data_IF_120880016446
#
_entry.id   IF_120880016446
#
_cell.length_a   1.000
_cell.length_b   1.000
_cell.length_c   1.000
_cell.angle_alpha   90.00
_cell.angle_beta   90.00
_cell.angle_gamma   90.00
#
_symmetry.space_group_name_H-M   'P 1'
#
loop_
_entity.id
_entity.type
_entity.pdbx_description
1 polymer ?
#
# COMPACT_ATOMS: atom_id res chain seq x y z
N UNK A 1 -9.58 9.65 18.74
CA UNK A 1 -8.29 8.49 19.34
C UNK A 1 -7.86 8.49 17.72
N UNK A 2 -6.54 9.11 17.68
CA UNK A 2 -5.65 9.12 16.50
C UNK A 2 -4.94 8.62 15.84
N UNK A 3 -5.51 7.57 15.15
CA UNK A 3 -5.14 6.67 14.34
C UNK A 3 -4.93 7.59 12.66
N UNK A 4 -3.82 8.39 12.78
CA UNK A 4 -3.57 9.10 11.77
C UNK A 4 -2.44 8.26 11.45
N UNK A 5 -2.36 7.36 10.41
CA UNK A 5 -0.70 6.66 9.58
C UNK A 5 -0.67 6.71 8.09
N UNK A 6 -1.21 7.41 7.38
CA UNK A 6 -1.06 7.65 6.01
C UNK A 6 -1.43 9.34 6.10
N UNK A 7 -0.77 10.26 6.18
CA UNK A 7 -1.15 11.46 5.90
C UNK A 7 -1.48 12.05 4.37
N UNK A 8 -1.84 10.90 3.40
CA UNK A 8 -1.46 11.12 2.57
C UNK A 8 -3.22 10.69 1.81
N UNK A 9 -3.04 11.23 0.33
CA UNK A 9 -4.10 10.97 0.05
C UNK A 9 -4.17 9.37 -0.99
N UNK A 10 -5.35 8.12 -0.90
CA UNK A 10 -5.57 6.94 -1.52
C UNK A 10 -5.74 7.83 -2.62
N UNK A 11 -4.85 6.93 -3.66
CA UNK A 11 -4.10 6.50 -4.86
C UNK A 11 -4.84 5.83 -5.78
N UNK A 12 -4.67 4.79 -4.89
CA UNK A 12 -4.71 3.09 -5.83
C UNK A 12 -5.37 2.23 -4.54
N UNK A 13 -6.01 1.11 -5.09
CA UNK A 13 -6.56 0.41 -4.07
C UNK A 13 -6.77 -0.65 -4.96
N UNK A 14 -5.69 -1.76 -4.61
CA UNK A 14 -5.86 -3.43 -4.62
C UNK A 14 -6.43 -3.92 -3.83
N UNK A 15 -6.93 -5.45 -4.19
CA UNK A 15 -7.94 -6.04 -3.31
C UNK A 15 -8.14 -7.42 -4.35
N UNK A 16 -7.57 -8.80 -3.50
CA UNK A 16 -7.94 -10.06 -3.70
C UNK A 16 -8.94 -10.57 -2.87
N UNK A 17 -8.81 -11.65 -2.83
CA UNK A 17 -10.26 -12.82 -2.12
C UNK A 17 -8.96 -12.25 -0.44
N UNK A 18 -8.12 -12.75 -0.48
CA UNK A 18 -7.53 -12.63 0.96
C UNK A 18 -6.65 -11.40 1.39
N UNK A 19 -6.30 -10.92 0.41
CA UNK A 19 -5.20 -9.83 0.28
C UNK A 19 -5.61 -8.85 0.01
N UNK A 20 -5.29 -7.34 0.61
CA UNK A 20 -5.60 -6.27 0.04
C UNK A 20 -4.24 -5.49 0.29
N UNK A 21 -4.31 -3.83 -0.83
CA UNK A 21 -3.20 -3.35 -0.77
C UNK A 21 -3.54 -2.16 -1.26
N UNK A 22 -2.99 -1.02 -0.51
CA UNK A 22 -3.67 0.36 -0.59
C UNK A 22 -1.93 1.64 -0.60
N UNK A 23 -2.49 2.32 -1.60
CA UNK A 23 -1.46 3.10 -1.92
C UNK A 23 -1.96 4.47 -1.58
N UNK A 24 -0.95 5.43 -0.53
CA UNK A 24 -1.13 6.30 -0.57
C UNK A 24 -0.13 7.67 -0.78
N UNK A 25 -0.14 8.66 -1.02
CA UNK A 25 0.33 10.10 -1.70
C UNK A 25 1.16 10.02 -0.59
N UNK A 26 2.56 10.15 -0.35
CA UNK A 26 3.41 10.64 0.95
C UNK A 26 4.08 11.78 0.34
N UNK A 27 4.29 13.17 1.16
CA UNK A 27 5.02 14.28 1.17
C UNK A 27 6.73 13.84 -0.16
N UNK A 28 7.35 13.20 0.35
CA UNK A 28 8.54 12.26 0.04
C UNK A 28 8.34 11.30 -0.76
N UNK A 29 6.96 10.80 -1.21
CA UNK A 29 7.24 9.16 -1.64
C UNK A 29 5.33 8.74 -1.90
N UNK A 30 5.64 7.47 -1.90
CA UNK A 30 4.72 6.80 -1.51
C UNK A 30 4.00 5.61 -0.52
N UNK A 31 3.19 5.34 -0.25
CA UNK A 31 3.15 4.40 1.16
C UNK A 31 2.08 3.26 0.44
N UNK A 32 2.35 2.08 0.56
CA UNK A 32 1.72 1.36 0.19
C UNK A 32 1.60 0.17 1.65
N UNK A 33 0.46 -0.30 1.95
CA UNK A 33 -0.47 -0.24 3.51
C UNK A 33 -0.65 -2.05 2.27
N UNK A 34 -0.20 -3.10 3.15
CA UNK A 34 -0.58 -4.37 3.16
C UNK A 34 -1.54 -5.01 4.24
N UNK A 35 -2.60 -5.69 3.50
CA UNK A 35 -3.18 -6.53 4.56
C UNK A 35 -3.47 -7.71 3.70
N UNK A 36 -3.77 -8.64 4.94
CA UNK A 36 -3.99 -10.53 4.50
C UNK A 36 -5.11 -10.67 5.54
N UNK A 37 -6.28 -11.33 5.29
CA UNK A 37 -7.20 -11.54 6.14
C UNK A 37 -8.40 -10.37 6.97
N UNK A 38 -8.07 -9.14 5.87
CA UNK A 38 -8.50 -8.04 6.77
C UNK A 38 -7.33 -7.87 8.11
N UNK A 39 -6.56 -8.16 8.34
CA UNK A 39 -5.75 -7.79 9.14
C UNK A 39 -4.55 -6.87 8.52
N UNK A 40 -4.28 -6.09 8.83
CA UNK A 40 -2.69 -4.59 8.99
C UNK A 40 -1.63 -5.41 8.72
N UNK A 41 -1.16 -5.88 7.67
CA UNK A 41 0.22 -7.03 7.80
C UNK A 41 1.44 -6.00 8.45
N UNK A 42 1.43 -5.22 6.86
CA UNK A 42 2.94 -4.20 6.70
C UNK A 42 2.78 -2.83 6.22
N UNK A 43 3.27 -1.80 6.80
CA UNK A 43 3.43 -0.54 6.16
C UNK A 43 4.92 -0.32 5.22
N UNK A 44 4.48 -0.36 3.77
CA UNK A 44 5.78 0.16 3.23
C UNK A 44 5.93 1.42 2.31
N UNK A 45 6.87 2.17 3.13
CA UNK A 45 7.18 3.33 3.07
C UNK A 45 8.41 3.58 1.83
N UNK A 46 7.60 3.99 0.67
CA UNK A 46 8.56 3.97 -0.65
C UNK A 46 8.62 5.48 -1.05
N UNK A 47 10.50 5.77 -0.43
CA UNK A 47 11.06 7.07 -1.07
C UNK A 47 11.63 7.00 -2.31
N UNK A 48 11.84 8.56 -2.64
CA UNK A 48 12.61 8.30 -4.21
C UNK A 48 12.17 7.38 -5.43
N UNK A 49 11.30 6.76 -5.03
CA UNK A 49 10.72 5.84 -6.14
C UNK A 49 9.38 6.56 -6.98
N UNK A 50 9.14 6.19 -8.42
CA UNK A 50 7.81 6.05 -8.62
C UNK A 50 6.43 5.77 -8.63
N UNK A 51 5.52 6.77 -8.82
CA UNK A 51 3.96 5.70 -8.47
C UNK A 51 4.06 4.34 -8.68
N UNK A 52 4.23 3.45 -9.89
CA UNK A 52 4.52 2.60 -10.90
C UNK A 52 4.67 2.00 -9.84
N UNK A 53 6.50 1.42 -9.18
CA UNK A 53 7.02 0.91 -7.92
C UNK A 53 5.95 0.48 -7.26
N UNK A 54 5.10 1.48 -6.57
CA UNK A 54 4.62 1.01 -5.22
C UNK A 54 3.18 0.73 -5.85
N UNK A 55 2.85 0.58 -6.59
CA UNK A 55 1.70 -0.06 -7.99
C UNK A 55 2.27 -1.58 -7.91
N UNK A 56 3.03 -2.00 -8.41
CA UNK A 56 3.78 -2.72 -8.64
C UNK A 56 3.91 -4.39 -7.63
N UNK A 57 4.07 -3.09 -6.78
CA UNK A 57 5.04 -3.96 -5.31
C UNK A 57 3.54 -4.12 -4.78
N UNK A 58 2.12 -3.47 -4.43
CA UNK A 58 1.03 -3.30 -4.38
C UNK A 58 0.14 -4.82 -5.29
N UNK A 59 -0.02 -4.61 -6.17
CA UNK A 59 -0.13 -5.93 -7.05
C UNK A 59 0.40 -7.20 -6.93
N UNK A 60 1.55 -7.21 -6.84
CA UNK A 60 2.29 -8.45 -6.88
C UNK A 60 2.09 -9.06 -5.31
N UNK A 61 1.38 -8.32 -4.09
CA UNK A 61 0.91 -9.04 -3.29
C UNK A 61 0.20 -9.06 -3.08
N UNK A 62 -0.73 -8.49 -4.04
CA UNK A 62 -2.50 -9.03 -3.79
C UNK A 62 -2.49 -10.22 -4.44
N UNK A 63 -1.66 -10.49 -5.79
CA UNK A 63 -1.74 -11.62 -6.83
C UNK A 63 -0.91 -13.02 -6.35
N UNK A 64 -0.30 -12.49 -5.23
CA UNK A 64 0.55 -13.53 -4.45
C UNK A 64 1.61 -14.19 -5.16
N UNK A 65 2.69 -13.36 -5.97
CA UNK A 65 3.19 -13.30 -7.06
C UNK A 65 4.58 -13.44 -5.81
N UNK A 66 5.10 -13.28 -4.83
CA UNK A 66 5.84 -13.16 -3.65
C UNK A 66 5.54 -14.22 -3.17
#
# INVERSE_FOLDING_TARGET
MSIKIVEGKKLHEFRSDTRRAEIYAHRKGYVVRLFENQVWKEDRVIVNHTEEYAENCAENFVSNIF
#
